data_IF_741360189866
#
_entry.id   IF_741360189866
#
_cell.length_a   1.000
_cell.length_b   1.000
_cell.length_c   1.000
_cell.angle_alpha   90.00
_cell.angle_beta   90.00
_cell.angle_gamma   90.00
#
_symmetry.space_group_name_H-M   'P 1'
#
loop_
_entity.id
_entity.type
_entity.pdbx_description
1 polymer ?
#
# COMPACT_ATOMS: atom_id res chain seq x y z
N UNK A 1 29.43 -40.35 -10.03
CA UNK A 1 28.77 -39.38 -10.65
C UNK A 1 28.63 -38.62 -9.02
N UNK A 2 29.00 -37.46 -8.52
CA UNK A 2 29.11 -36.96 -7.74
C UNK A 2 27.82 -36.49 -7.66
N UNK A 3 26.47 -36.93 -6.65
CA UNK A 3 25.56 -36.02 -6.30
C UNK A 3 25.45 -35.03 -5.73
N UNK A 4 26.11 -33.77 -6.46
CA UNK A 4 26.28 -32.44 -5.64
C UNK A 4 25.01 -31.95 -4.87
N UNK A 5 24.75 -32.21 -3.30
CA UNK A 5 23.89 -32.00 -2.85
C UNK A 5 23.41 -30.74 -2.29
N UNK A 6 24.62 -29.94 -2.61
CA UNK A 6 23.86 -28.12 -2.19
C UNK A 6 24.48 -27.42 -3.66
N UNK A 7 23.38 -26.67 -3.95
CA UNK A 7 23.62 -25.60 -5.36
C UNK A 7 24.57 -24.26 -4.83
N UNK A 8 24.64 -24.14 -3.31
CA UNK A 8 25.42 -22.92 -3.19
C UNK A 8 26.66 -22.48 -3.08
N UNK A 9 27.14 -23.96 -3.01
CA UNK A 9 28.71 -24.32 -3.68
C UNK A 9 29.20 -24.41 -4.98
N UNK A 10 28.27 -24.92 -5.86
CA UNK A 10 28.09 -24.67 -7.94
C UNK A 10 28.19 -23.28 -7.36
N UNK A 11 29.19 -22.79 -8.68
CA UNK A 11 29.45 -21.65 -9.52
C UNK A 11 28.46 -22.02 -10.97
N UNK A 12 28.91 -21.23 -12.07
CA UNK A 12 27.86 -21.67 -13.43
C UNK A 12 27.94 -23.24 -13.51
N UNK A 13 26.84 -23.77 -13.79
CA UNK A 13 26.97 -24.90 -14.75
C UNK A 13 25.79 -25.36 -15.54
N UNK A 14 26.02 -25.94 -16.38
CA UNK A 14 24.64 -26.40 -17.17
C UNK A 14 24.07 -26.97 -16.44
N UNK A 15 22.42 -26.55 -16.84
CA UNK A 15 20.78 -26.72 -16.34
C UNK A 15 20.22 -26.91 -17.56
N UNK A 16 20.27 -25.98 -18.50
CA UNK A 16 19.58 -25.80 -19.17
C UNK A 16 20.02 -26.00 -20.67
N UNK A 17 19.82 -26.36 -22.10
CA UNK A 17 19.94 -26.33 -23.27
C UNK A 17 18.62 -25.29 -24.16
N UNK A 18 19.77 -24.19 -24.08
CA UNK A 18 18.78 -23.32 -25.21
C UNK A 18 19.32 -23.58 -26.63
N UNK A 19 18.34 -22.98 -26.99
CA UNK A 19 18.20 -23.08 -28.89
C UNK A 19 17.95 -21.85 -29.48
N UNK A 20 18.49 -20.86 -30.20
CA UNK A 20 16.98 -20.44 -30.64
C UNK A 20 15.91 -20.89 -31.89
N UNK A 21 14.82 -20.39 -32.18
CA UNK A 21 14.16 -20.82 -32.35
C UNK A 21 14.23 -20.54 -34.10
N UNK A 22 15.22 -19.96 -34.71
CA UNK A 22 15.64 -19.26 -36.07
C UNK A 22 16.68 -20.18 -36.18
N UNK A 23 16.70 -21.27 -35.65
CA UNK A 23 17.91 -21.93 -36.13
C UNK A 23 19.43 -21.95 -36.08
N UNK A 24 19.69 -20.22 -35.87
CA UNK A 24 21.07 -19.77 -35.86
C UNK A 24 21.94 -20.36 -35.15
N UNK A 25 21.30 -20.91 -34.05
CA UNK A 25 22.51 -21.48 -33.12
C UNK A 25 22.97 -23.19 -33.95
N UNK A 26 22.77 -23.33 -35.01
CA UNK A 26 23.61 -24.94 -35.59
C UNK A 26 24.85 -24.29 -35.83
N UNK A 27 25.55 -25.71 -35.82
CA UNK A 27 27.13 -25.56 -36.44
C UNK A 27 27.12 -24.26 -37.53
N UNK A 28 28.06 -24.02 -37.72
CA UNK A 28 28.56 -22.49 -38.75
C UNK A 28 27.57 -21.87 -38.91
N UNK A 29 26.36 -21.17 -37.86
CA UNK A 29 26.22 -20.02 -38.22
C UNK A 29 25.99 -18.63 -37.04
N UNK A 30 25.61 -17.92 -37.28
CA UNK A 30 26.12 -16.50 -36.68
C UNK A 30 25.69 -16.91 -34.98
N UNK A 31 24.84 -17.32 -34.19
CA UNK A 31 24.74 -17.42 -33.10
C UNK A 31 24.98 -18.61 -32.80
N UNK A 32 26.74 -19.75 -32.92
CA UNK A 32 26.51 -21.42 -32.67
C UNK A 32 27.30 -21.40 -31.11
N UNK A 33 28.07 -20.46 -31.04
CA UNK A 33 28.88 -19.92 -29.81
C UNK A 33 28.50 -19.06 -28.71
N UNK A 34 27.20 -18.36 -28.66
CA UNK A 34 26.49 -17.52 -28.16
C UNK A 34 26.31 -17.87 -26.98
N UNK A 35 26.46 -17.96 -25.24
CA UNK A 35 26.50 -17.89 -24.40
C UNK A 35 25.18 -17.49 -23.76
N UNK A 36 23.98 -18.49 -22.90
CA UNK A 36 23.04 -17.86 -22.37
C UNK A 36 22.97 -17.85 -20.87
N UNK A 37 21.91 -17.01 -19.99
CA UNK A 37 21.82 -17.21 -18.88
C UNK A 37 20.37 -17.07 -18.49
N UNK A 38 20.21 -17.97 -17.41
CA UNK A 38 18.43 -18.04 -17.95
C UNK A 38 18.57 -18.27 -15.90
N UNK A 39 17.53 -17.42 -15.70
CA UNK A 39 16.40 -17.08 -14.49
C UNK A 39 15.43 -17.72 -14.42
N UNK A 40 14.47 -18.14 -13.47
CA UNK A 40 13.24 -18.44 -13.10
C UNK A 40 12.63 -17.44 -12.90
N UNK A 41 11.74 -16.74 -13.48
CA UNK A 41 10.86 -15.58 -12.84
C UNK A 41 9.83 -15.99 -11.52
N UNK A 42 9.58 -16.90 -11.35
CA UNK A 42 8.59 -17.28 -11.02
C UNK A 42 9.13 -17.91 -9.23
N UNK A 43 10.28 -18.31 -9.51
CA UNK A 43 10.75 -19.02 -8.30
C UNK A 43 12.21 -18.27 -7.90
N UNK A 44 13.08 -17.97 -8.62
CA UNK A 44 14.39 -16.71 -8.18
C UNK A 44 13.94 -15.41 -7.95
N UNK A 45 14.14 -15.36 -6.59
CA UNK A 45 14.44 -14.08 -5.87
C UNK A 45 15.25 -13.02 -6.58
N UNK A 46 16.07 -13.04 -7.33
CA UNK A 46 17.24 -12.51 -7.90
C UNK A 46 16.58 -12.44 -9.27
N UNK A 47 15.52 -12.91 -9.47
CA UNK A 47 15.18 -12.82 -11.42
C UNK A 47 15.02 -11.14 -11.61
N UNK A 48 13.57 -11.00 -10.95
CA UNK A 48 13.21 -9.49 -11.07
C UNK A 48 14.40 -8.32 -10.59
N UNK A 49 14.92 -8.47 -10.49
CA UNK A 49 16.04 -7.45 -10.05
C UNK A 49 16.44 -7.56 -11.02
N UNK A 50 17.20 -8.66 -11.67
CA UNK A 50 18.04 -8.84 -12.65
C UNK A 50 17.06 -8.35 -13.99
N UNK A 51 15.83 -8.64 -14.32
CA UNK A 51 15.33 -7.97 -15.43
C UNK A 51 15.13 -6.63 -15.41
N UNK A 52 14.63 -6.07 -14.48
CA UNK A 52 14.63 -4.87 -13.91
C UNK A 52 15.71 -3.99 -14.35
N UNK A 53 17.13 -4.45 -13.72
CA UNK A 53 18.56 -3.60 -14.79
C UNK A 53 18.54 -3.94 -16.04
N UNK A 54 18.40 -5.11 -16.61
CA UNK A 54 18.34 -4.89 -17.81
C UNK A 54 17.43 -4.16 -18.54
N UNK A 55 16.30 -4.03 -18.03
CA UNK A 55 15.52 -3.07 -19.01
C UNK A 55 15.88 -1.85 -18.59
N UNK A 56 16.27 -0.91 -18.12
CA UNK A 56 17.20 0.24 -17.45
C UNK A 56 17.96 0.23 -18.72
N UNK A 57 18.96 -0.68 -18.63
CA UNK A 57 20.05 -0.42 -19.56
C UNK A 57 20.08 -0.86 -21.50
N UNK A 58 18.95 -1.47 -21.89
CA UNK A 58 18.59 -1.72 -23.11
C UNK A 58 17.88 -0.32 -23.50
N UNK A 59 16.99 0.02 -22.63
CA UNK A 59 15.76 1.18 -23.06
C UNK A 59 16.37 2.26 -23.85
N UNK A 60 17.69 2.61 -24.12
CA UNK A 60 17.49 3.66 -25.14
C UNK A 60 17.73 3.07 -26.41
N UNK A 61 18.20 1.99 -26.84
CA UNK A 61 18.51 0.98 -27.90
C UNK A 61 17.02 0.42 -27.89
N UNK A 62 16.06 -0.13 -27.19
CA UNK A 62 15.56 -1.29 -26.96
C UNK A 62 14.00 -0.75 -26.41
N UNK A 63 13.46 0.24 -26.49
CA UNK A 63 12.49 0.51 -25.61
C UNK A 63 11.56 -0.27 -25.76
N UNK A 64 10.52 -0.59 -26.63
CA UNK A 64 9.53 -1.76 -26.69
C UNK A 64 9.73 -3.14 -26.01
N UNK A 65 11.19 -3.43 -25.90
CA UNK A 65 11.58 -4.47 -24.88
C UNK A 65 11.71 -4.24 -23.61
N UNK A 66 12.08 -3.21 -23.26
CA UNK A 66 11.96 -2.50 -22.16
C UNK A 66 10.90 -2.33 -21.42
N UNK A 67 9.49 -1.79 -22.22
CA UNK A 67 8.56 -1.75 -21.37
C UNK A 67 7.68 -3.35 -21.55
N UNK A 68 8.30 -4.19 -22.29
CA UNK A 68 7.58 -5.63 -22.46
C UNK A 68 8.19 -5.94 -21.13
N UNK A 69 9.63 -6.10 -20.66
CA UNK A 69 10.71 -6.68 -19.38
C UNK A 69 10.18 -5.79 -18.32
N UNK A 70 9.57 -4.68 -18.56
CA UNK A 70 8.95 -3.84 -17.24
C UNK A 70 6.99 -4.58 -16.62
N UNK A 71 6.63 -4.96 -17.68
CA UNK A 71 5.20 -5.51 -17.54
C UNK A 71 5.25 -7.02 -17.01
N UNK A 72 6.92 -7.56 -17.57
CA UNK A 72 6.62 -8.93 -16.84
C UNK A 72 6.97 -8.50 -15.08
N UNK A 73 8.11 -7.20 -15.06
CA UNK A 73 8.13 -6.79 -13.97
C UNK A 73 7.35 -6.81 -13.01
N UNK A 74 6.27 -5.91 -13.19
CA UNK A 74 5.04 -5.32 -12.39
C UNK A 74 3.86 -6.53 -12.51
N UNK A 75 3.78 -7.62 -13.30
CA UNK A 75 2.58 -8.66 -13.13
C UNK A 75 3.29 -9.16 -12.05
N UNK A 76 4.56 -10.10 -12.31
CA UNK A 76 5.33 -10.56 -11.13
C UNK A 76 4.98 -9.99 -9.25
N UNK A 77 4.94 -8.78 -9.65
CA UNK A 77 5.02 -7.91 -8.42
C UNK A 77 3.38 -8.05 -7.63
N UNK A 78 2.63 -7.85 -8.63
CA UNK A 78 1.04 -7.82 -8.72
C UNK A 78 0.28 -8.95 -7.92
N UNK A 79 1.37 -10.27 -8.65
CA UNK A 79 0.73 -11.45 -8.30
C UNK A 79 0.97 -12.00 -6.53
N UNK A 80 1.51 -11.23 -5.80
CA UNK A 80 2.24 -11.38 -4.84
C UNK A 80 1.24 -10.12 -3.38
N UNK A 81 0.49 -9.24 -4.36
CA UNK A 81 0.36 -8.25 -3.51
C UNK A 81 -0.85 -8.71 -2.64
N UNK A 82 -1.00 -8.19 -1.45
CA UNK A 82 -2.01 -8.85 -0.19
C UNK A 82 -3.51 -7.65 -0.52
N UNK A 83 -4.10 -7.87 -1.53
CA UNK A 83 -5.17 -7.34 -1.47
C UNK A 83 -6.31 -7.56 -0.51
N UNK A 84 -7.55 -7.05 -0.08
CA UNK A 84 -8.65 -7.54 0.38
C UNK A 84 -9.39 -6.54 -0.33
N UNK A 85 -10.85 -6.85 -0.63
CA UNK A 85 -12.05 -6.70 -0.76
C UNK A 85 -13.01 -5.82 0.16
N UNK A 86 -13.48 -4.54 -0.38
CA UNK A 86 -14.25 -3.51 0.49
C UNK A 86 -15.59 -3.90 -0.21
N UNK A 87 -16.21 -3.89 0.62
CA UNK A 87 -17.90 -4.15 0.10
C UNK A 87 -18.02 -2.85 -0.07
N UNK A 88 -18.99 -3.02 -1.32
CA UNK A 88 -19.84 -1.31 -1.49
C UNK A 88 -20.65 -0.90 -0.05
N UNK A 89 -20.42 0.38 0.18
CA UNK A 89 -20.49 0.94 1.39
C UNK A 89 -21.50 2.30 0.58
N UNK A 90 -22.80 2.65 2.04
CA UNK A 90 -23.48 3.67 1.87
C UNK A 90 -23.35 4.42 3.06
N UNK A 91 -22.01 6.03 2.92
CA UNK A 91 -22.19 6.40 4.18
C UNK A 91 -23.30 7.36 4.79
N UNK A 92 -23.45 7.94 5.87
CA UNK A 92 -24.63 8.56 6.72
C UNK A 92 -25.17 9.54 5.87
N UNK A 93 -24.01 10.06 4.92
CA UNK A 93 -24.99 11.41 3.99
C UNK A 93 -25.83 10.74 2.84
N UNK A 94 -25.95 9.62 2.83
CA UNK A 94 -26.05 8.75 1.26
C UNK A 94 -24.98 8.59 0.43
N UNK A 95 -24.04 8.97 0.63
CA UNK A 95 -23.02 8.66 -0.37
C UNK A 95 -23.03 7.19 -0.48
N UNK A 96 -23.02 6.28 -1.68
CA UNK A 96 -22.50 5.03 -2.11
C UNK A 96 -21.71 5.13 -2.51
N UNK A 97 -20.24 4.59 -2.16
CA UNK A 97 -19.16 4.02 -2.35
C UNK A 97 -18.59 2.33 -3.04
N UNK A 98 -18.97 2.66 -4.26
CA UNK A 98 -18.97 1.00 -4.91
C UNK A 98 -17.96 0.43 -4.22
N UNK A 99 -17.96 -1.21 -3.99
CA UNK A 99 -16.80 -2.10 -4.02
C UNK A 99 -15.71 -1.73 -4.56
N UNK A 100 -15.05 -2.01 -4.09
CA UNK A 100 -13.15 -1.97 -4.74
C UNK A 100 -12.11 -2.93 -3.73
N UNK A 101 -11.05 -3.07 -4.42
CA UNK A 101 -9.85 -3.80 -3.56
C UNK A 101 -8.98 -2.69 -2.84
N UNK A 102 -8.75 -3.05 -1.92
CA UNK A 102 -7.63 -2.03 -1.14
C UNK A 102 -6.39 -3.09 -0.60
N UNK A 103 -5.51 -2.37 -0.49
CA UNK A 103 -4.28 -3.24 -0.18
C UNK A 103 -4.57 -3.47 1.33
N UNK A 104 -4.22 -4.85 1.90
CA UNK A 104 -4.25 -5.14 2.98
C UNK A 104 -3.62 -4.11 4.46
N UNK A 105 -2.06 -4.28 3.64
CA UNK A 105 -1.50 -3.51 4.39
C UNK A 105 -0.44 -1.81 3.70
N UNK A 106 -0.71 -1.06 4.53
CA UNK A 106 0.48 0.27 3.73
C UNK A 106 1.34 -0.25 2.56
N UNK A 107 1.29 0.41 2.11
CA UNK A 107 2.38 0.14 0.81
C UNK A 107 3.76 -0.28 1.34
N UNK A 108 4.70 -0.73 0.68
CA UNK A 108 6.02 -1.16 1.10
C UNK A 108 6.73 -0.80 0.17
N UNK A 109 8.03 -0.35 0.28
CA UNK A 109 9.04 -0.39 -1.05
C UNK A 109 9.20 -1.72 -1.38
N UNK A 110 9.53 -1.85 -2.85
CA UNK A 110 10.32 -3.15 -3.33
C UNK A 110 11.64 -2.97 -3.26
N UNK A 111 12.82 -4.06 -3.28
CA UNK A 111 14.28 -3.46 -4.30
C UNK A 111 14.33 -2.76 -5.46
N UNK A 112 13.39 -2.65 -6.55
CA UNK A 112 13.17 -2.04 -7.18
C UNK A 112 12.38 -0.30 -7.61
N UNK A 113 12.23 0.29 -6.39
CA UNK A 113 11.47 1.02 -5.79
C UNK A 113 10.22 1.41 -6.07
N UNK A 114 9.36 0.56 -6.38
CA UNK A 114 8.07 0.10 -6.69
C UNK A 114 6.93 -0.16 -5.17
N UNK A 115 5.96 0.32 -5.47
CA UNK A 115 4.86 -0.19 -4.10
C UNK A 115 4.66 -1.38 -4.44
N UNK A 116 4.48 -2.03 -3.60
CA UNK A 116 4.30 -3.57 -3.05
C UNK A 116 3.25 -3.63 -1.76
N UNK A 117 2.54 -4.78 -1.37
CA UNK A 117 1.55 -4.47 -0.51
C UNK A 117 1.87 -6.21 0.04
N UNK A 118 2.64 -6.14 1.36
CA UNK A 118 2.80 -7.21 2.03
C UNK A 118 3.16 -7.31 3.11
N UNK A 119 2.79 -7.99 4.24
CA UNK A 119 2.94 -8.27 5.51
C UNK A 119 4.79 -7.84 6.06
N UNK A 120 5.53 -8.41 5.18
CA UNK A 120 7.02 -8.48 5.44
C UNK A 120 8.24 -7.43 4.97
N UNK A 121 7.35 -6.40 5.06
CA UNK A 121 8.13 -5.24 5.00
C UNK A 121 7.35 -4.28 5.16
N UNK A 122 7.94 -3.10 5.98
CA UNK A 122 8.13 -1.66 6.54
C UNK A 122 7.17 -1.12 5.79
N UNK A 123 6.42 0.27 6.04
CA UNK A 123 5.31 1.02 5.19
C UNK A 123 6.56 1.85 4.73
N UNK A 124 6.43 1.84 3.53
CA UNK A 124 7.03 3.42 2.51
C UNK A 124 6.87 4.48 2.93
N UNK A 125 7.85 5.24 3.61
CA UNK A 125 7.56 6.85 4.29
C UNK A 125 8.43 7.43 3.60
N UNK A 126 8.28 8.85 4.31
CA UNK A 126 9.19 9.88 4.02
C UNK A 126 9.04 10.24 2.40
N UNK A 127 7.98 9.84 2.05
CA UNK A 127 7.45 10.32 0.46
C UNK A 127 6.21 11.52 0.79
N UNK A 128 6.43 12.22 0.04
CA UNK A 128 5.51 13.04 -0.88
C UNK A 128 3.88 13.18 -1.43
N UNK A 129 3.05 13.49 -0.93
CA UNK A 129 1.97 13.12 -1.74
C UNK A 129 2.18 12.88 -3.38
N UNK A 130 2.35 13.52 -3.88
CA UNK A 130 2.52 13.23 -5.63
C UNK A 130 3.31 12.19 -5.94
N UNK A 131 4.41 11.78 -5.15
CA UNK A 131 5.37 10.74 -5.38
C UNK A 131 5.01 9.24 -4.96
N UNK A 132 3.81 9.45 -3.93
CA UNK A 132 3.20 8.45 -3.32
C UNK A 132 2.10 8.15 -4.06
N UNK A 133 1.17 9.10 -4.86
CA UNK A 133 0.50 8.90 -5.94
C UNK A 133 0.70 8.24 -6.99
N UNK A 134 2.31 8.73 -7.39
CA UNK A 134 2.82 8.41 -8.82
C UNK A 134 3.53 6.90 -8.31
N UNK A 135 3.85 6.23 -7.13
CA UNK A 135 4.41 5.05 -6.97
C UNK A 135 3.19 4.32 -6.70
N UNK A 136 1.83 4.69 -6.90
CA UNK A 136 0.49 3.36 -6.57
C UNK A 136 0.44 3.45 -8.25
N UNK A 137 0.64 4.27 -9.49
CA UNK A 137 0.71 4.52 -10.77
C UNK A 137 1.25 3.52 -11.42
N UNK A 138 2.77 3.40 -11.11
CA UNK A 138 3.64 2.71 -10.82
C UNK A 138 3.68 1.50 -10.92
N UNK A 139 3.08 0.93 -9.96
CA UNK A 139 2.62 0.05 -9.35
C UNK A 139 1.51 -0.86 -10.28
N UNK A 140 0.45 0.15 -11.16
CA UNK A 140 -0.28 -0.33 -11.73
C UNK A 140 -1.84 -0.21 -11.07
N UNK A 141 -1.62 0.82 -9.76
CA UNK A 141 -2.76 0.93 -8.69
C UNK A 141 -3.24 2.57 -8.76
N UNK A 142 -4.14 2.85 -7.79
CA UNK A 142 -4.30 4.22 -7.98
C UNK A 142 -4.39 4.54 -5.89
N UNK A 143 -3.87 5.61 -5.89
CA UNK A 143 -4.03 6.36 -4.64
C UNK A 143 -5.15 6.32 -3.71
N UNK A 144 -5.57 5.61 -2.49
CA UNK A 144 -6.41 5.52 -2.04
C UNK A 144 -7.36 6.82 -1.83
N UNK A 145 -8.87 7.18 -2.42
CA UNK A 145 -9.77 8.16 -1.98
C UNK A 145 -10.20 8.55 -0.98
N UNK A 146 -10.53 9.40 -0.60
CA UNK A 146 -11.21 10.04 -0.01
C UNK A 146 -12.23 9.39 0.88
N UNK A 147 -13.25 9.70 -0.41
CA UNK A 147 -14.60 8.42 -0.24
C UNK A 147 -14.39 6.84 0.54
N UNK A 148 -13.37 6.10 -0.46
CA UNK A 148 -12.84 4.87 -0.13
C UNK A 148 -11.99 4.52 1.17
N UNK A 149 -11.78 5.67 1.73
CA UNK A 149 -11.09 5.90 3.17
C UNK A 149 -12.16 6.01 4.11
N UNK A 150 -12.87 6.64 3.96
CA UNK A 150 -14.04 6.94 4.67
C UNK A 150 -15.29 5.66 4.86
N UNK A 151 -15.52 5.38 3.47
CA UNK A 151 -16.10 3.88 4.02
C UNK A 151 -15.51 2.79 4.38
N UNK A 152 -14.21 2.57 4.50
CA UNK A 152 -13.64 1.62 4.91
C UNK A 152 -13.32 1.92 7.10
N UNK A 153 -13.00 3.15 6.96
CA UNK A 153 -13.42 3.60 8.39
C UNK A 153 -14.77 3.40 9.18
N UNK A 154 -16.23 3.92 8.32
CA UNK A 154 -17.54 4.07 8.46
C UNK A 154 -17.52 1.96 8.83
N UNK A 155 -17.30 1.07 7.87
CA UNK A 155 -17.41 -0.37 8.39
C UNK A 155 -16.93 -0.98 9.43
N UNK A 156 -15.69 -0.30 9.45
CA UNK A 156 -15.00 -0.87 10.61
C UNK A 156 -15.42 -0.55 11.64
N UNK A 157 -16.06 0.72 11.87
CA UNK A 157 -16.81 1.36 13.49
C UNK A 157 -18.11 0.35 14.22
N UNK A 158 -18.65 -0.03 12.80
CA UNK A 158 -19.94 -0.78 12.74
C UNK A 158 -19.51 -2.28 12.69
N UNK A 159 -18.79 -2.87 13.00
CA UNK A 159 -17.92 -4.12 13.71
C UNK A 159 -18.31 -4.38 14.83
N UNK A 160 -18.92 -5.45 15.64
CA UNK A 160 -18.47 -5.64 16.90
C UNK A 160 -17.46 -6.23 17.48
N UNK A 161 -16.31 -6.92 16.54
CA UNK A 161 -15.21 -7.31 16.84
C UNK A 161 -14.25 -6.19 17.08
N UNK A 162 -14.15 -5.06 16.50
CA UNK A 162 -13.62 -3.92 16.40
C UNK A 162 -13.17 -3.28 17.39
N UNK A 163 -14.50 -3.21 18.47
CA UNK A 163 -14.73 -2.46 19.96
C UNK A 163 -14.09 -3.58 20.82
N UNK A 164 -13.22 -2.79 22.40
CA UNK A 164 -12.75 -3.68 23.32
C UNK A 164 -13.31 -4.26 24.11
N UNK A 165 -14.90 -3.40 24.47
CA UNK A 165 -16.26 -4.12 24.94
C UNK A 165 -16.53 -4.97 24.07
N UNK A 166 -16.25 -5.77 23.02
CA UNK A 166 -17.08 -6.55 21.78
C UNK A 166 -18.21 -6.30 21.27
N UNK A 167 -18.87 -5.10 21.33
CA UNK A 167 -19.86 -4.36 20.87
C UNK A 167 -19.66 -3.14 19.88
N UNK A 168 -20.22 -2.75 19.06
CA UNK A 168 -20.52 -2.06 18.13
C UNK A 168 -20.82 -0.51 19.96
N UNK A 169 -20.43 0.80 20.01
CA UNK A 169 -20.49 1.91 21.19
C UNK A 169 -19.65 1.19 22.64
N UNK A 170 -19.42 0.15 22.61
CA UNK A 170 -18.87 -0.40 23.78
C UNK A 170 -17.32 0.01 24.31
N UNK A 171 -16.46 0.56 24.80
CA UNK A 171 -15.64 0.66 24.90
C UNK A 171 -14.85 1.49 24.33
N UNK A 172 -13.93 1.60 23.31
CA UNK A 172 -13.02 1.65 22.29
C UNK A 172 -12.66 1.40 20.97
N UNK A 173 -12.95 1.97 19.77
CA UNK A 173 -12.35 1.20 18.44
C UNK A 173 -10.98 1.10 19.07
N UNK A 174 -10.69 0.01 18.77
CA UNK A 174 -8.98 -0.68 18.86
C UNK A 174 -7.90 0.33 17.83
N UNK A 175 -7.19 0.80 18.54
CA UNK A 175 -5.83 1.68 17.82
C UNK A 175 -5.04 0.64 17.59
N UNK A 176 -4.42 0.72 16.47
CA UNK A 176 -3.45 -0.04 16.10
C UNK A 176 -1.88 0.45 17.36
N UNK A 177 -0.60 0.85 16.97
CA UNK A 177 0.70 1.40 17.45
C UNK A 177 0.44 2.84 17.43
N UNK A 178 0.26 3.30 18.62
CA UNK A 178 0.35 4.82 18.38
C UNK A 178 1.21 5.18 20.04
N UNK A 179 1.52 4.37 21.00
CA UNK A 179 1.38 5.08 22.47
C UNK A 179 2.86 5.59 22.39
N UNK A 180 3.42 5.97 21.08
CA UNK A 180 5.03 7.13 20.96
C UNK A 180 6.17 6.05 21.63
N UNK A 181 6.22 4.92 22.21
CA UNK A 181 7.42 3.87 22.14
C UNK A 181 8.03 3.71 21.33
N UNK A 182 7.96 3.45 19.89
CA UNK A 182 8.59 2.90 18.90
C UNK A 182 8.84 4.14 18.02
N UNK A 183 10.03 4.62 17.49
CA UNK A 183 10.75 5.60 16.79
C UNK A 183 10.09 5.53 15.33
N UNK A 184 9.45 4.39 14.99
CA UNK A 184 9.56 3.86 13.65
C UNK A 184 7.97 3.23 12.92
N UNK A 185 7.92 3.52 12.19
CA UNK A 185 6.48 2.14 11.09
C UNK A 185 7.10 1.05 11.58
N UNK A 186 6.30 -0.02 11.89
CA UNK A 186 6.52 -1.52 12.03
C UNK A 186 5.85 -2.54 10.98
N UNK A 187 6.74 -3.58 10.12
CA UNK A 187 6.17 -4.36 9.61
C UNK A 187 4.67 -4.86 10.18
N UNK A 188 4.33 -6.15 8.78
CA UNK A 188 3.05 -6.31 9.48
C UNK A 188 2.78 -7.66 10.62
N UNK A 189 4.18 -7.87 10.94
CA UNK A 189 4.34 -8.82 11.61
C UNK A 189 4.51 -8.40 12.95
N UNK A 190 4.94 -7.46 13.63
CA UNK A 190 5.00 -6.89 14.72
C UNK A 190 3.74 -6.79 14.95
N UNK A 191 3.70 -7.60 16.52
CA UNK A 191 3.05 -7.46 17.63
C UNK A 191 3.42 -6.81 18.66
N UNK A 192 2.45 -5.53 18.95
CA UNK A 192 2.38 -5.02 20.36
C UNK A 192 2.63 -6.10 21.66
N UNK A 193 3.00 -5.24 22.44
CA UNK A 193 3.21 -5.88 23.94
C UNK A 193 2.17 -4.89 24.55
N UNK A 194 1.26 -4.12 24.13
CA UNK A 194 0.31 -3.63 25.06
C UNK A 194 -1.09 -4.07 24.60
N UNK A 195 -1.50 -4.87 25.37
CA UNK A 195 -3.11 -5.58 24.89
C UNK A 195 -4.11 -4.25 24.40
N UNK A 196 -3.98 -3.25 24.18
CA UNK A 196 -5.10 -1.64 23.99
C UNK A 196 -4.64 -1.58 22.42
N UNK A 197 -2.85 -2.20 22.19
CA UNK A 197 -2.85 -1.68 20.72
C UNK A 197 -2.95 -3.05 19.62
N UNK A 198 -4.13 -2.96 18.69
CA UNK A 198 -4.20 -3.96 17.72
C UNK A 198 -4.31 -3.19 16.35
N UNK A 199 -3.35 -4.01 15.68
CA UNK A 199 -3.31 -3.20 14.39
C UNK A 199 -4.24 -3.06 12.84
N UNK A 200 -5.13 -4.59 13.73
CA UNK A 200 -6.29 -4.79 12.09
C UNK A 200 -7.44 -4.71 12.87
N UNK A 201 -8.29 -4.26 11.91
CA UNK A 201 -9.75 -4.48 11.66
C UNK A 201 -10.60 -5.23 11.27
N UNK A 202 -11.86 -5.61 11.34
CA UNK A 202 -12.53 -6.75 10.52
C UNK A 202 -13.21 -5.84 9.56
N UNK A 203 -13.49 -6.21 8.27
CA UNK A 203 -14.54 -5.29 7.15
C UNK A 203 -15.54 -6.27 7.64
N UNK A 204 -16.80 -5.74 6.62
CA UNK A 204 -18.28 -6.48 6.91
C UNK A 204 -18.18 -7.96 6.23
N UNK A 205 -17.04 -7.97 5.11
CA UNK A 205 -17.13 -9.51 4.77
C UNK A 205 -16.63 -10.50 5.44
N UNK A 206 -15.42 -9.65 6.80
CA UNK A 206 -15.03 -10.78 7.37
C UNK A 206 -13.28 -10.64 7.10
N UNK A 207 -12.89 -9.77 6.03
CA UNK A 207 -11.83 -9.59 5.51
C UNK A 207 -11.24 -8.56 7.20
N UNK A 208 -9.70 -8.53 6.71
CA UNK A 208 -8.80 -7.78 7.58
C UNK A 208 -7.89 -6.60 6.82
N UNK A 209 -8.31 -5.77 7.66
CA UNK A 209 -7.18 -4.75 7.04
C UNK A 209 -6.41 -4.33 8.17
N UNK A 210 -4.96 -3.64 8.30
CA UNK A 210 -3.64 -3.47 8.76
C UNK A 210 -3.31 -1.92 8.52
N UNK A 211 -3.42 -1.30 10.14
CA UNK A 211 -2.88 0.17 10.24
C UNK A 211 -3.54 1.15 9.68
N UNK A 212 -5.07 1.11 9.69
CA UNK A 212 -5.95 2.15 9.77
C UNK A 212 -6.39 3.35 10.52
N UNK A 213 -5.34 2.94 11.96
CA UNK A 213 -5.45 3.49 13.22
C UNK A 213 -3.99 2.91 13.78
N UNK A 214 -3.02 4.34 13.62
CA UNK A 214 -1.99 4.06 14.04
C UNK A 214 -0.81 3.60 12.86
N UNK A 215 -0.25 2.82 13.94
CA UNK A 215 1.79 2.79 13.10
C UNK A 215 2.11 3.41 11.63
N UNK A 216 1.39 4.18 10.57
CA UNK A 216 1.82 5.06 9.53
C UNK A 216 0.64 5.87 9.22
N UNK A 217 0.73 6.81 9.05
CA UNK A 217 -0.64 7.94 8.15
C UNK A 217 -0.63 7.82 6.70
N UNK A 218 -1.42 7.81 6.52
CA UNK A 218 -2.33 7.50 5.37
C UNK A 218 -2.09 8.79 4.00
N UNK A 219 -1.43 9.51 3.01
CA UNK A 219 -1.59 10.27 2.08
C UNK A 219 -3.12 9.90 1.72
N UNK A 220 -3.95 10.57 1.56
CA UNK A 220 -5.07 10.00 0.42
C UNK A 220 -5.48 11.14 -1.10
N UNK A 221 -5.97 10.84 -1.69
CA UNK A 221 -6.64 11.29 -2.74
C UNK A 221 -7.86 11.81 -2.27
N UNK A 222 -7.83 13.03 -2.84
CA UNK A 222 -9.28 13.58 -1.71
C UNK A 222 -10.30 13.97 -3.30
N UNK A 223 -11.27 13.01 -3.11
CA UNK A 223 -12.50 13.16 -4.38
C UNK A 223 -13.84 13.81 -3.62
N UNK A 224 -13.22 14.35 -2.80
CA UNK A 224 -14.49 15.05 -2.06
C UNK A 224 -14.54 16.76 -2.10
N UNK A 225 -13.58 17.83 -1.35
CA UNK A 225 -13.34 18.98 -1.62
C UNK A 225 -11.83 19.08 -2.34
N UNK A 226 -11.14 17.92 -2.66
CA UNK A 226 -9.92 18.65 -3.29
C UNK A 226 -9.98 18.90 -4.95
N UNK A 227 -9.31 18.98 -6.07
CA UNK A 227 -8.85 19.42 -7.18
C UNK A 227 -8.96 18.33 -8.08
N UNK A 228 -8.70 18.32 -9.27
CA UNK A 228 -8.23 17.18 -10.26
C UNK A 228 -7.22 16.36 -9.87
N UNK A 229 -6.32 16.99 -8.96
CA UNK A 229 -4.92 16.36 -8.39
C UNK A 229 -5.27 15.56 -6.93
N UNK A 230 -6.25 16.09 -6.63
CA UNK A 230 -6.61 15.06 -5.25
C UNK A 230 -6.11 16.07 -3.84
N UNK A 231 -5.91 17.56 -4.61
CA UNK A 231 -5.02 18.43 -3.42
C UNK A 231 -6.33 18.85 -2.81
N UNK A 232 -6.56 19.47 -1.38
CA UNK A 232 -7.67 20.19 -0.74
C UNK A 232 -7.56 21.56 -1.43
N UNK A 233 -9.35 21.74 -2.11
CA UNK A 233 -9.52 22.85 -3.08
C UNK A 233 -9.89 24.33 -2.87
N UNK A 234 -10.98 23.50 -1.44
CA UNK A 234 -12.15 24.16 -0.63
C UNK A 234 -11.80 24.06 0.68
N UNK A 235 -12.57 24.86 1.81
CA UNK A 235 -13.01 24.51 2.82
C UNK A 235 -13.94 23.21 3.09
N UNK A 236 -14.12 22.44 3.99
CA UNK A 236 -15.38 21.46 3.98
C UNK A 236 -16.32 21.76 4.46
N UNK A 237 -17.02 21.52 3.68
CA UNK A 237 -18.40 21.63 4.05
C UNK A 237 -19.17 21.34 5.16
N UNK A 238 -20.39 21.90 5.38
CA UNK A 238 -20.84 21.35 6.58
C UNK A 238 -21.71 19.63 6.40
N UNK A 239 -21.55 19.23 5.25
CA UNK A 239 -22.39 18.08 5.01
C UNK A 239 -21.35 16.90 4.40
N UNK A 240 -20.13 17.90 4.40
CA UNK A 240 -18.81 17.09 3.99
C UNK A 240 -19.42 15.55 4.40
N UNK A 241 -18.85 14.59 3.58
CA UNK A 241 -18.36 13.25 4.53
C UNK A 241 -17.12 13.00 5.36
N UNK A 242 -16.55 13.94 4.95
CA UNK A 242 -15.09 14.10 5.98
C UNK A 242 -15.65 14.40 7.10
N UNK A 243 -16.33 15.19 7.56
CA UNK A 243 -17.13 15.52 8.60
C UNK A 243 -18.09 14.95 9.07
N UNK A 244 -19.17 14.15 8.54
CA UNK A 244 -20.15 13.75 8.43
C UNK A 244 -20.32 12.08 9.11
N UNK A 245 -18.98 11.67 8.29
CA UNK A 245 -19.28 10.12 8.52
C UNK A 245 -18.59 9.53 10.13
N UNK A 246 -18.02 10.09 10.22
CA UNK A 246 -17.36 9.62 12.37
C UNK A 246 -18.94 9.78 12.91
N UNK A 247 -19.23 8.25 13.43
CA UNK A 247 -19.90 8.53 14.34
C UNK A 247 -20.41 8.77 16.04
N UNK A 248 -18.87 9.10 16.24
CA UNK A 248 -18.84 9.91 18.14
C UNK A 248 -18.11 11.63 17.51
N UNK A 249 -18.29 11.92 18.88
CA UNK A 249 -17.66 13.20 18.89
C UNK A 249 -15.69 13.53 18.85
N UNK A 250 -15.26 13.88 18.43
CA UNK A 250 -14.08 14.19 18.64
C UNK A 250 -13.15 13.86 19.54
N UNK A 251 -12.18 12.82 19.29
CA UNK A 251 -11.69 11.66 20.20
C UNK A 251 -12.24 10.89 21.10
N UNK A 252 -13.28 10.83 21.05
CA UNK A 252 -14.10 9.97 21.98
C UNK A 252 -13.74 8.39 21.49
N UNK A 253 -14.46 7.90 22.21
CA UNK A 253 -14.59 5.98 21.65
C UNK A 253 -13.51 5.55 20.87
N UNK A 254 -11.88 6.16 20.87
CA UNK A 254 -10.94 5.69 19.85
C UNK A 254 -10.89 6.00 18.57
N UNK A 255 -11.99 6.78 18.33
CA UNK A 255 -11.97 7.24 16.50
C UNK A 255 -11.18 7.90 15.98
N UNK A 256 -10.24 9.04 16.74
CA UNK A 256 -9.33 9.47 16.74
C UNK A 256 -9.38 11.20 16.31
N UNK A 257 -8.60 12.14 16.23
CA UNK A 257 -8.57 13.59 16.39
C UNK A 257 -9.58 13.68 14.66
N UNK A 258 -10.65 14.27 14.90
CA UNK A 258 -11.20 14.63 14.04
C UNK A 258 -12.04 16.17 12.86
N UNK A 259 -10.68 16.92 13.95
CA UNK A 259 -10.50 18.39 13.68
C UNK A 259 -10.64 18.73 12.69
N UNK A 260 -11.17 19.15 12.02
CA UNK A 260 -10.77 20.34 10.54
C UNK A 260 -10.95 21.29 10.70
N UNK A 261 -9.33 21.74 10.10
CA UNK A 261 -9.06 23.27 10.42
C UNK A 261 -9.98 24.26 9.85
N UNK A 262 -9.39 25.52 9.53
CA UNK A 262 -10.66 26.47 9.37
C UNK A 262 -10.65 26.60 7.63
N UNK A 263 -9.04 26.30 7.25
CA UNK A 263 -8.95 26.37 5.95
C UNK A 263 -7.48 25.51 5.43
N UNK A 264 -8.03 24.56 4.36
CA UNK A 264 -6.78 23.88 4.25
C UNK A 264 -6.52 23.37 2.50
N UNK A 265 -6.57 24.82 2.05
CA UNK A 265 -6.70 24.61 0.63
C UNK A 265 -5.21 24.85 0.37
N UNK A 266 -4.88 24.04 -0.68
CA UNK A 266 -3.50 23.68 -1.34
C UNK A 266 -2.43 22.47 -0.29
N UNK A 267 -3.51 22.10 0.84
CA UNK A 267 -2.84 20.75 1.30
C UNK A 267 -3.30 19.69 0.88
N UNK A 268 -2.57 18.48 1.09
CA UNK A 268 -2.67 16.80 0.64
C UNK A 268 -3.43 16.67 2.22
N UNK A 269 -4.28 15.22 2.06
CA UNK A 269 -5.28 14.88 2.76
C UNK A 269 -4.37 13.72 3.25
N UNK A 270 -4.50 13.88 5.00
CA UNK A 270 -3.71 12.78 5.85
C UNK A 270 -4.89 11.58 7.01
N UNK A 271 -4.64 10.43 6.84
CA UNK A 271 -5.51 9.69 7.67
C UNK A 271 -4.54 8.90 8.34
N UNK A 272 -5.34 8.58 9.71
CA UNK A 272 -5.19 7.29 10.29
C UNK A 272 -4.50 7.54 12.00
N UNK A 273 -3.63 8.11 11.93
CA UNK A 273 -2.04 8.09 12.83
C UNK A 273 -1.34 7.39 12.81
N UNK A 274 -0.29 7.45 13.35
CA UNK A 274 1.23 6.99 13.13
C UNK A 274 1.67 6.34 14.82
N UNK A 275 2.56 5.89 15.03
CA UNK A 275 3.07 5.23 16.39
C UNK A 275 3.27 6.26 17.13
N UNK A 276 3.47 7.49 16.82
CA UNK A 276 3.64 8.76 17.75
C UNK A 276 2.36 9.86 17.82
N UNK A 277 0.99 9.26 17.44
CA UNK A 277 0.03 9.82 17.79
C UNK A 277 -1.00 9.71 18.82
N UNK A 278 -0.16 8.91 20.02
CA UNK A 278 -0.99 9.24 21.44
C UNK A 278 -2.67 9.25 20.83
N UNK A 279 -3.00 9.61 22.18
CA UNK A 279 -4.75 9.53 22.46
C UNK A 279 -5.48 9.86 20.83
N UNK A 280 -4.50 10.61 19.95
CA UNK A 280 -5.27 11.42 18.36
C UNK A 280 -5.47 10.01 17.51
N UNK A 281 -4.62 8.97 17.85
CA UNK A 281 -4.43 7.77 16.79
C UNK A 281 -6.35 7.33 16.37
N UNK A 282 -6.34 7.11 15.67
CA UNK A 282 -7.97 6.73 15.01
C UNK A 282 -8.26 6.46 13.44
N UNK A 283 -9.43 5.29 13.30
CA UNK A 283 -9.74 5.12 11.67
C UNK A 283 -10.39 6.92 11.04
N UNK A 284 -10.59 7.66 11.83
CA UNK A 284 -11.41 8.68 11.24
C UNK A 284 -10.17 10.23 12.09
N UNK A 285 -8.93 9.65 12.17
CA UNK A 285 -8.13 10.69 12.40
C UNK A 285 -7.57 11.53 11.35
N UNK A 286 -8.26 12.65 11.45
CA UNK A 286 -7.73 13.87 10.10
C UNK A 286 -6.73 14.66 10.40
N UNK A 287 -5.87 15.09 9.05
CA UNK A 287 -4.73 16.01 9.06
C UNK A 287 -4.48 16.65 7.57
N UNK A 288 -4.16 17.96 7.01
CA UNK A 288 -3.49 18.33 6.11
C UNK A 288 -2.30 18.54 6.49
N UNK A 289 -1.45 18.15 5.47
CA UNK A 289 -0.07 18.68 5.33
C UNK A 289 -0.03 19.53 4.12
N UNK A 290 1.08 19.73 3.92
CA UNK A 290 1.82 20.43 1.87
C UNK A 290 1.73 19.06 1.19
N UNK A 291 1.51 19.22 0.36
CA UNK A 291 1.35 17.95 -0.66
C UNK A 291 2.84 17.88 -0.99
N UNK A 292 4.46 18.75 -0.80
CA UNK A 292 5.41 18.45 -1.42
C UNK A 292 6.57 17.97 0.39
N UNK A 293 5.80 17.90 1.42
CA UNK A 293 6.49 17.03 2.15
C UNK A 293 6.64 15.78 2.08
N UNK A 294 7.42 15.25 2.64
CA UNK A 294 8.25 13.87 3.12
C UNK A 294 8.44 13.64 4.29
N UNK A 295 7.14 13.39 4.72
CA UNK A 295 7.36 12.91 6.59
C UNK A 295 7.71 11.73 6.70
N UNK A 296 8.65 11.28 7.47
CA UNK A 296 8.98 9.69 8.18
C UNK A 296 7.49 8.96 8.59
N UNK A 297 6.89 10.02 8.99
CA UNK A 297 5.21 9.63 9.78
C UNK A 297 3.91 9.43 8.74
N UNK A 298 4.34 9.25 7.51
CA UNK A 298 3.51 9.39 6.18
C UNK A 298 3.93 8.52 4.97
N UNK A 299 3.00 7.05 5.15
CA UNK A 299 3.21 6.47 3.71
C UNK A 299 1.37 6.56 3.17
N UNK A 300 1.29 5.17 2.61
CA UNK A 300 0.16 5.71 1.53
C UNK A 300 -0.25 3.94 1.90
N UNK A 301 -1.79 4.10 0.96
CA UNK A 301 -1.82 3.09 0.28
C UNK A 301 -2.42 2.94 -1.27
N UNK A 302 -2.27 1.84 -1.73
CA UNK A 302 -2.98 1.53 -3.34
C UNK A 302 -4.35 1.04 -3.03
N UNK A 303 -5.32 1.74 -3.95
CA UNK A 303 -6.36 0.94 -4.22
C UNK A 303 -6.24 0.04 -5.50
N UNK A 304 -7.48 -0.46 -5.87
CA UNK A 304 -7.53 -0.76 -7.53
C UNK A 304 -8.99 -0.92 -7.54
N UNK A 305 -10.15 -0.82 -8.45
CA UNK A 305 -11.30 -1.24 -8.59
C UNK A 305 -11.52 -2.52 -8.92
N UNK A 306 -12.33 -3.24 -9.01
CA UNK A 306 -13.10 -4.64 -9.24
C UNK A 306 -13.43 -4.76 -10.61
#
# INVERSE_FOLDING_TARGET
>A
MNTITDHKEIGLYPKYKVTRTDGQSAPGQKHENSEYFVLNLTTDKHAIPAINAYAKSCEKEYPLLADDLRTIVRSNMQANDEFVTVPETTLPNGTVVPQFNVGKYACSKSDIDTAIITADRKPWHSINFHDAKQACIDAGYSLITELQYLAIAHQIVNQNENWTGGKVGEGEVYRGIHKGKLNEAQDGHYVSDKPTERRWHVLANGERVYDFSGNIYSWVFDDVQGDENGVIAKPFAEDSPTKTTAPYSNREHGIGDTSTGRDWSGSALIRGGCWRSDDRAGVFYLLGDWPVSDLNRVGFRCTKSL
#
